data_IF_381146339367
#
_entry.id   IF_381146339367
#
_cell.length_a   1.000
_cell.length_b   1.000
_cell.length_c   1.000
_cell.angle_alpha   90.00
_cell.angle_beta   90.00
_cell.angle_gamma   90.00
#
_symmetry.space_group_name_H-M   'P 1'
#
loop_
_entity.id
_entity.type
_entity.pdbx_description
1 polymer ?
#
# COMPACT_ATOMS: atom_id res chain seq x y z
N UNK A 1 -21.56 -29.01 13.58
CA UNK A 1 -20.80 -28.98 12.42
C UNK A 1 -20.74 -27.35 12.37
N UNK A 2 -18.90 -27.16 12.59
CA UNK A 2 -18.39 -25.79 12.88
C UNK A 2 -17.99 -24.94 11.71
N UNK A 3 -18.98 -24.03 10.70
CA UNK A 3 -18.23 -23.40 9.80
C UNK A 3 -16.89 -23.15 9.94
N UNK A 4 -16.36 -23.12 9.30
CA UNK A 4 -14.83 -22.41 8.99
C UNK A 4 -15.29 -21.23 8.70
N UNK A 5 -15.45 -20.16 9.91
CA UNK A 5 -15.17 -18.95 9.19
C UNK A 5 -14.30 -18.28 8.48
N UNK A 6 -14.65 -18.34 7.30
CA UNK A 6 -13.33 -17.28 6.61
C UNK A 6 -12.86 -15.94 6.96
N UNK A 7 -11.92 -15.82 7.76
CA UNK A 7 -11.90 -14.50 7.99
C UNK A 7 -11.19 -13.67 6.81
N UNK A 8 -12.03 -13.29 6.32
CA UNK A 8 -11.62 -11.93 5.40
C UNK A 8 -11.71 -10.53 6.16
N UNK A 9 -10.51 -10.29 5.88
CA UNK A 9 -10.54 -8.84 5.86
C UNK A 9 -9.86 -8.10 5.12
N UNK A 10 -10.77 -6.92 4.46
CA UNK A 10 -10.80 -5.87 3.52
C UNK A 10 -9.83 -4.24 3.97
N UNK A 11 -9.02 -4.09 3.87
CA UNK A 11 -8.87 -2.71 4.44
C UNK A 11 -8.37 -1.54 3.32
N UNK A 12 -9.24 -0.39 2.98
CA UNK A 12 -8.64 0.39 2.05
C UNK A 12 -8.39 1.62 2.65
N UNK A 13 -7.73 2.91 2.16
CA UNK A 13 -7.57 4.06 2.50
C UNK A 13 -7.25 4.91 1.70
N UNK A 14 -8.17 6.45 1.87
CA UNK A 14 -7.98 7.30 0.51
C UNK A 14 -6.98 8.57 0.76
N UNK A 15 -6.41 8.84 0.43
CA UNK A 15 -5.59 10.20 1.38
C UNK A 15 -5.34 11.32 0.25
N UNK A 16 -5.93 12.78 -0.08
CA UNK A 16 -5.51 13.68 -0.72
C UNK A 16 -3.95 14.46 -0.68
N UNK A 17 -2.89 14.86 -1.65
CA UNK A 17 -2.35 15.15 -1.51
C UNK A 17 -2.39 16.74 -2.08
N UNK A 18 -2.96 17.92 -1.33
CA UNK A 18 -3.06 19.42 -2.19
C UNK A 18 -1.65 19.88 -1.85
N UNK A 19 -1.35 20.46 -2.92
CA UNK A 19 -0.06 21.73 -3.01
C UNK A 19 -0.54 22.56 -3.43
N UNK A 20 -0.35 24.09 -2.96
CA UNK A 20 -1.39 25.23 -3.30
C UNK A 20 -0.26 25.93 -2.76
N UNK A 21 -0.22 27.20 -3.56
CA UNK A 21 0.08 29.01 -2.77
C UNK A 21 1.78 28.55 -4.02
N UNK A 22 1.99 28.26 -4.98
CA UNK A 22 2.94 28.40 -5.92
C UNK A 22 2.86 29.46 -7.03
N UNK A 23 3.67 30.11 -7.29
CA UNK A 23 3.62 31.64 -8.20
C UNK A 23 3.17 31.00 -9.70
N UNK A 24 3.78 29.87 -9.83
CA UNK A 24 3.09 29.10 -11.34
C UNK A 24 2.24 27.94 -10.80
N UNK A 25 1.10 28.18 -11.91
CA UNK A 25 0.36 27.03 -11.70
C UNK A 25 0.34 25.49 -11.65
N UNK A 26 1.55 25.36 -12.59
CA UNK A 26 2.09 23.63 -12.63
C UNK A 26 2.42 23.40 -11.39
N UNK A 27 2.75 23.97 -10.73
CA UNK A 27 3.49 23.85 -8.98
C UNK A 27 2.00 23.15 -7.92
N UNK A 28 0.87 23.73 -8.66
CA UNK A 28 0.00 23.08 -7.62
C UNK A 28 -1.19 22.29 -8.31
N UNK A 29 -0.38 21.08 -7.68
CA UNK A 29 -1.16 20.12 -7.92
C UNK A 29 -2.01 19.53 -6.72
N UNK A 30 -2.90 18.13 -7.18
CA UNK A 30 -3.74 17.57 -6.56
C UNK A 30 -3.16 16.18 -6.46
N UNK A 31 -2.68 15.17 -5.74
CA UNK A 31 -2.47 13.81 -5.51
C UNK A 31 -3.44 13.29 -5.02
N UNK A 32 -4.23 12.63 -5.45
CA UNK A 32 -5.18 11.46 -5.12
C UNK A 32 -4.78 10.10 -4.82
N UNK A 33 -4.06 9.56 -3.56
CA UNK A 33 -3.58 8.15 -3.36
C UNK A 33 -4.34 7.50 -2.48
N UNK A 34 -4.81 6.15 -3.33
CA UNK A 34 -5.45 4.89 -3.08
C UNK A 34 -4.96 3.89 -2.69
N UNK A 35 -5.13 3.08 -1.53
CA UNK A 35 -4.22 2.28 -1.22
C UNK A 35 -5.09 1.18 -0.53
N UNK A 36 -5.30 -0.19 -1.32
CA UNK A 36 -6.00 -1.54 -0.51
C UNK A 36 -5.68 -2.56 -0.05
N UNK A 37 -5.72 -3.33 0.68
CA UNK A 37 -5.37 -4.64 1.29
C UNK A 37 -6.74 -5.49 1.57
N UNK A 38 -6.71 -6.77 0.46
CA UNK A 38 -7.51 -7.76 1.16
C UNK A 38 -6.55 -8.70 1.77
N UNK A 39 -6.93 -9.81 2.99
CA UNK A 39 -6.27 -10.52 3.38
C UNK A 39 -7.70 -11.72 3.91
N UNK A 40 -7.29 -13.14 3.13
CA UNK A 40 -7.97 -13.76 3.54
C UNK A 40 -7.22 -15.26 4.12
N UNK A 41 -7.29 -15.64 5.03
CA UNK A 41 -7.00 -17.09 6.28
C UNK A 41 -7.58 -18.16 5.92
N UNK A 42 -7.12 -19.17 5.72
CA UNK A 42 -8.04 -20.71 5.56
C UNK A 42 -7.37 -21.86 5.74
N UNK A 43 -7.64 -22.87 5.63
CA UNK A 43 -7.16 -24.07 6.45
C UNK A 43 -7.15 -24.04 8.25
N UNK A 44 -8.05 -23.19 8.57
CA UNK A 44 -8.24 -23.17 10.36
C UNK A 44 -7.05 -22.02 10.84
N UNK A 45 -6.93 -21.06 10.00
CA UNK A 45 -5.84 -19.91 9.67
C UNK A 45 -4.74 -20.32 10.30
N UNK A 46 -4.19 -21.82 9.21
CA UNK A 46 -2.79 -22.17 8.55
C UNK A 46 -2.29 -21.35 7.79
N UNK A 47 -3.23 -20.62 6.77
CA UNK A 47 -2.53 -19.88 5.69
C UNK A 47 -3.39 -19.05 5.49
N UNK A 48 -2.22 -18.06 5.22
CA UNK A 48 -3.18 -16.50 5.20
C UNK A 48 -2.65 -15.74 3.71
N UNK A 49 -3.41 -15.81 3.04
CA UNK A 49 -3.00 -15.02 1.59
C UNK A 49 -3.47 -13.65 1.69
N UNK A 50 -2.88 -12.61 1.17
CA UNK A 50 -3.05 -11.24 1.18
C UNK A 50 -2.44 -10.71 0.07
N UNK A 51 -2.98 -9.75 -0.33
CA UNK A 51 -2.91 -8.70 -1.72
C UNK A 51 -2.91 -7.49 -1.00
N UNK A 52 -2.10 -6.79 -1.21
CA UNK A 52 -1.85 -5.04 -1.29
C UNK A 52 -1.60 -4.68 -2.64
N UNK A 53 -2.51 -3.44 -2.89
CA UNK A 53 -2.09 -2.32 -4.14
C UNK A 53 -1.70 -1.19 -3.22
N UNK A 54 -0.72 -0.58 -3.59
CA UNK A 54 -0.36 1.02 -3.00
C UNK A 54 -0.33 2.20 -4.22
N UNK A 55 -1.11 2.94 -4.19
CA UNK A 55 -1.20 4.10 -5.23
C UNK A 55 -2.36 3.50 -6.69
N UNK A 56 -3.17 2.78 -5.87
CA UNK A 56 -4.15 2.23 -7.29
C UNK A 56 -4.55 3.26 -8.14
N UNK A 57 -4.54 4.46 -8.06
CA UNK A 57 -4.49 5.83 -8.91
C UNK A 57 -3.54 6.40 -9.82
N UNK A 58 -2.39 5.92 -9.45
CA UNK A 58 -0.71 6.20 -9.81
C UNK A 58 -0.62 7.80 -9.82
N UNK A 59 -0.93 8.61 -8.65
CA UNK A 59 -0.74 9.97 -8.39
C UNK A 59 0.18 10.53 -8.27
N UNK A 60 0.91 9.39 -7.74
CA UNK A 60 2.70 9.75 -7.16
C UNK A 60 3.07 9.77 -7.71
N UNK A 61 3.97 10.84 -8.34
CA UNK A 61 5.02 10.65 -9.42
C UNK A 61 6.92 10.68 -8.59
N UNK A 62 7.02 9.91 -9.07
CA UNK A 62 8.92 9.81 -9.05
C UNK A 62 9.73 11.12 -9.05
N UNK A 63 9.01 11.94 -9.85
CA UNK A 63 9.98 13.21 -10.77
C UNK A 63 9.41 14.45 -9.81
N UNK A 64 10.46 14.66 -9.03
CA UNK A 64 10.08 16.72 -8.20
C UNK A 64 11.17 17.51 -8.83
N UNK A 65 10.17 18.13 -9.66
CA UNK A 65 10.61 19.33 -10.32
C UNK A 65 10.61 20.87 -9.22
N UNK A 66 11.59 20.88 -8.85
CA UNK A 66 12.47 22.02 -7.66
C UNK A 66 12.13 23.38 -9.01
N UNK A 67 11.66 24.52 -9.14
CA UNK A 67 12.17 25.60 -9.55
C UNK A 67 12.75 26.64 -8.42
N UNK A 68 14.20 27.27 -8.26
CA UNK A 68 14.05 28.17 -7.27
C UNK A 68 15.04 29.51 -7.82
N UNK A 69 14.46 30.72 -7.44
CA UNK A 69 15.07 31.67 -7.72
C UNK A 69 16.52 31.83 -8.58
N UNK A 70 17.28 30.80 -8.40
CA UNK A 70 19.37 30.70 -8.43
C UNK A 70 18.87 29.50 -9.65
N UNK A 71 17.95 28.86 -10.19
CA UNK A 71 17.82 27.63 -11.41
C UNK A 71 16.87 26.26 -11.33
N UNK A 72 16.74 26.29 -12.23
CA UNK A 72 16.18 24.73 -12.24
C UNK A 72 16.98 23.14 -11.87
N UNK A 73 16.32 22.84 -11.00
CA UNK A 73 16.88 21.74 -10.14
C UNK A 73 15.73 20.21 -10.61
N UNK A 74 16.32 19.00 -11.35
CA UNK A 74 15.41 18.44 -11.71
C UNK A 74 15.89 17.28 -10.96
N UNK A 75 15.03 16.74 -9.76
CA UNK A 75 15.57 15.59 -9.09
C UNK A 75 14.70 14.78 -9.34
N UNK A 76 15.19 13.67 -9.64
CA UNK A 76 14.45 12.19 -10.26
C UNK A 76 15.02 11.37 -9.00
N UNK A 77 13.86 11.17 -8.02
CA UNK A 77 14.02 9.96 -7.08
C UNK A 77 13.08 8.82 -7.78
N UNK A 78 14.41 7.39 -7.37
CA UNK A 78 13.88 5.86 -7.25
C UNK A 78 13.23 5.85 -6.31
N UNK A 79 11.82 5.98 -5.71
CA UNK A 79 10.76 5.42 -4.86
C UNK A 79 9.82 4.85 -6.33
N UNK A 80 9.26 3.47 -5.78
CA UNK A 80 8.22 3.15 -6.30
C UNK A 80 6.95 3.90 -5.43
N UNK A 81 6.09 4.09 -6.20
CA UNK A 81 5.02 5.51 -5.63
C UNK A 81 3.68 4.39 -6.21
N UNK A 82 3.67 3.64 -6.83
CA UNK A 82 2.65 2.64 -7.06
C UNK A 82 2.95 1.18 -7.15
N UNK A 83 2.69 0.24 -6.57
CA UNK A 83 3.11 -1.22 -6.41
C UNK A 83 1.86 -2.10 -6.16
N UNK A 84 1.77 -3.07 -6.47
CA UNK A 84 1.01 -4.40 -5.94
C UNK A 84 2.14 -5.39 -5.51
N UNK A 85 1.74 -6.36 -4.67
CA UNK A 85 2.22 -6.69 -3.66
C UNK A 85 1.34 -8.27 -2.99
N UNK A 86 1.85 -9.09 -3.20
CA UNK A 86 1.06 -10.54 -2.77
C UNK A 86 1.84 -11.37 -1.78
N UNK A 87 1.47 -11.80 -0.49
CA UNK A 87 1.99 -12.04 0.84
C UNK A 87 1.24 -13.60 0.58
N UNK A 88 2.09 -14.75 1.05
CA UNK A 88 1.27 -16.22 1.17
C UNK A 88 2.29 -16.35 2.49
N UNK A 89 1.63 -16.29 3.48
CA UNK A 89 1.62 -16.49 4.84
C UNK A 89 1.64 -18.23 5.56
N UNK A 90 2.36 -18.56 5.53
CA UNK A 90 1.83 -19.99 6.62
C UNK A 90 2.53 -20.20 7.89
N UNK A 91 1.35 -20.59 8.93
CA UNK A 91 1.17 -20.67 10.60
C UNK A 91 1.74 -22.23 10.92
N UNK A 92 2.76 -22.67 11.38
CA UNK A 92 3.29 -23.98 11.50
C UNK A 92 3.51 -23.71 13.05
N UNK A 93 2.62 -25.28 13.46
CA UNK A 93 1.82 -24.92 14.96
C UNK A 93 1.88 -26.51 15.54
N UNK A 94 3.28 -26.64 15.89
CA UNK A 94 3.58 -27.98 16.56
C UNK A 94 3.49 -27.76 17.98
N UNK A 95 2.19 -27.77 18.80
CA UNK A 95 1.84 -28.19 20.29
C UNK A 95 2.62 -29.04 20.93
N UNK A 96 3.66 -29.21 21.72
CA UNK A 96 4.17 -29.51 22.77
C UNK A 96 2.95 -30.69 22.89
N UNK A 97 3.37 -32.08 22.85
CA UNK A 97 2.32 -33.30 23.30
C UNK A 97 2.59 -33.25 24.48
N UNK A 98 1.55 -32.97 25.56
CA UNK A 98 2.02 -33.28 26.89
C UNK A 98 1.59 -34.52 27.00
N UNK A 99 2.96 -35.28 27.76
CA UNK A 99 3.19 -37.09 28.29
C UNK A 99 2.37 -36.69 29.10
N UNK A 100 1.04 -37.47 28.66
CA UNK A 100 0.25 -38.33 30.48
C UNK A 100 1.56 -39.23 31.22
#
# INVERSE_FOLDING_TARGET
MQAELLEISLSTDLKEYCRRGYSEKSFNTSDLVWNASLSHSFCKGKLTLKAEAFDILQNLSSTVYEVGGQGKTEKWNNTLPSYAMVHLMYKFSKAPKSKK
#
